data_IF_375554281806
#
_entry.id   IF_375554281806
#
_cell.length_a   1.000
_cell.length_b   1.000
_cell.length_c   1.000
_cell.angle_alpha   90.00
_cell.angle_beta   90.00
_cell.angle_gamma   90.00
#
_symmetry.space_group_name_H-M   'P 1'
#
loop_
_entity.id
_entity.type
_entity.pdbx_description
1 polymer ?
#
# COMPACT_ATOMS: atom_id res chain seq x y z
N UNK A 1 -1.26 5.59 14.15
CA UNK A 1 -2.30 5.84 13.06
C UNK A 1 -3.30 6.42 13.17
N UNK A 2 -2.87 7.86 12.15
CA UNK A 2 -4.17 8.62 12.49
C UNK A 2 -5.53 8.63 12.15
N UNK A 3 -6.61 8.89 12.96
CA UNK A 3 -8.33 8.82 12.36
C UNK A 3 -8.75 9.34 11.43
N UNK A 4 -7.56 10.10 10.47
CA UNK A 4 -8.06 10.51 9.21
C UNK A 4 -7.81 9.44 8.28
N UNK A 5 -6.52 8.77 8.19
CA UNK A 5 -6.23 7.18 7.94
C UNK A 5 -7.26 6.14 7.51
N UNK A 6 -8.04 5.84 8.95
CA UNK A 6 -8.67 4.87 9.48
C UNK A 6 -9.90 5.34 8.57
N UNK A 7 -10.68 6.66 8.72
CA UNK A 7 -11.91 7.39 8.02
C UNK A 7 -11.77 6.85 6.32
N UNK A 8 -10.85 7.24 5.84
CA UNK A 8 -10.13 6.71 4.46
C UNK A 8 -10.45 5.85 3.91
N UNK A 9 -9.48 4.57 4.23
CA UNK A 9 -9.59 3.31 4.31
C UNK A 9 -11.41 2.95 4.35
N UNK A 10 -12.44 3.17 5.56
CA UNK A 10 -13.51 2.73 5.41
C UNK A 10 -14.48 3.23 4.94
N UNK A 11 -13.86 4.56 4.05
CA UNK A 11 -14.98 5.44 2.87
C UNK A 11 -14.65 4.37 1.54
N UNK A 12 -13.09 4.10 1.30
CA UNK A 12 -12.81 2.57 0.21
C UNK A 12 -13.69 2.14 0.29
N UNK A 13 -13.73 0.78 1.47
CA UNK A 13 -14.24 -0.19 1.76
C UNK A 13 -15.93 -0.26 1.70
N UNK A 14 -16.44 1.28 1.74
CA UNK A 14 -17.74 1.32 2.00
C UNK A 14 -18.10 1.38 0.62
N UNK A 15 -17.22 2.34 -0.53
CA UNK A 15 -17.87 2.88 -2.08
C UNK A 15 -16.95 1.63 -2.94
N UNK A 16 -16.33 1.06 -2.25
CA UNK A 16 -15.95 -0.23 -3.19
C UNK A 16 -15.04 0.51 -4.17
N UNK A 17 -14.51 1.58 -4.45
CA UNK A 17 -13.68 1.95 -5.19
C UNK A 17 -12.91 3.18 -4.76
N UNK A 18 -12.18 3.73 -5.29
CA UNK A 18 -11.10 4.90 -4.50
C UNK A 18 -11.79 6.19 -5.03
N UNK A 19 -11.97 6.26 -6.17
CA UNK A 19 -13.14 7.52 -6.91
C UNK A 19 -14.25 7.86 -6.30
N UNK A 20 -15.18 6.31 -5.92
CA UNK A 20 -16.40 6.85 -4.89
C UNK A 20 -16.01 7.47 -3.90
N UNK A 21 -14.71 7.11 -3.17
CA UNK A 21 -14.56 7.21 -1.72
C UNK A 21 -13.83 8.16 -1.44
N UNK A 22 -13.64 9.12 -2.93
CA UNK A 22 -12.75 10.78 -2.58
C UNK A 22 -14.14 11.32 -2.91
N UNK A 23 -15.22 11.32 -3.74
CA UNK A 23 -16.68 11.81 -4.23
C UNK A 23 -17.19 11.76 -2.80
N UNK A 24 -17.49 10.75 -1.76
CA UNK A 24 -18.11 11.15 -0.60
C UNK A 24 -17.00 11.78 0.33
N UNK A 25 -15.72 11.72 0.15
CA UNK A 25 -14.82 12.53 1.41
C UNK A 25 -14.95 13.87 0.74
N UNK A 26 -15.34 14.63 -0.41
CA UNK A 26 -15.42 16.01 -1.28
C UNK A 26 -13.31 16.35 -1.40
N UNK A 27 -13.39 15.27 -1.78
CA UNK A 27 -12.19 15.92 -2.20
C UNK A 27 -11.47 15.06 -3.69
N UNK A 28 -10.67 15.64 -3.99
CA UNK A 28 -10.16 15.01 -5.25
C UNK A 28 -9.42 13.83 -5.59
N UNK A 29 -10.03 12.83 -6.23
CA UNK A 29 -9.75 11.37 -6.62
C UNK A 29 -8.04 11.36 -6.13
N UNK A 30 -7.44 12.30 -7.03
CA UNK A 30 -5.93 12.60 -6.78
C UNK A 30 -5.23 13.15 -5.65
N UNK A 31 -5.58 13.54 -5.29
CA UNK A 31 -5.64 14.20 -3.73
C UNK A 31 -5.47 12.94 -2.72
N UNK A 32 -6.64 11.94 -2.41
CA UNK A 32 -6.67 10.53 -2.06
C UNK A 32 -5.60 9.53 -2.16
N UNK A 33 -5.33 9.79 -3.60
CA UNK A 33 -3.78 9.02 -4.18
C UNK A 33 -2.87 9.66 -3.85
N UNK A 34 -2.79 10.87 -3.40
CA UNK A 34 -1.46 11.74 -3.36
C UNK A 34 -1.20 11.42 -1.73
N UNK A 35 -2.32 11.58 -1.11
CA UNK A 35 -2.16 11.39 0.30
C UNK A 35 -1.18 10.14 0.69
N UNK A 36 -1.23 8.61 0.27
CA UNK A 36 -0.67 7.77 0.59
C UNK A 36 0.84 8.35 0.04
N UNK A 37 1.18 8.76 -0.96
CA UNK A 37 2.22 9.39 -1.01
C UNK A 37 2.70 10.02 -0.28
N UNK A 38 2.23 11.06 0.54
CA UNK A 38 2.52 11.81 1.99
C UNK A 38 3.36 11.32 3.02
N UNK A 39 3.11 10.55 3.51
CA UNK A 39 3.97 9.53 4.42
C UNK A 39 5.48 8.86 3.71
N UNK A 40 5.73 9.25 2.54
CA UNK A 40 6.87 9.10 2.23
C UNK A 40 7.38 10.36 1.84
N UNK A 41 6.25 11.13 1.60
CA UNK A 41 7.34 12.93 1.63
C UNK A 41 7.72 13.43 2.74
N UNK A 42 7.47 13.10 3.89
CA UNK A 42 7.64 13.57 5.20
C UNK A 42 9.07 12.72 5.56
N UNK A 43 9.55 11.29 4.96
CA UNK A 43 10.27 10.05 4.94
C UNK A 43 11.36 10.47 3.96
N UNK A 44 11.29 11.28 2.85
CA UNK A 44 12.36 11.50 1.79
C UNK A 44 13.46 12.95 2.23
N UNK A 45 12.82 14.11 2.76
CA UNK A 45 13.48 14.96 3.67
C UNK A 45 14.01 15.88 2.54
N UNK A 46 13.60 15.77 1.16
CA UNK A 46 13.88 16.53 -0.25
C UNK A 46 12.47 16.40 -1.09
N UNK A 47 12.87 17.44 -2.03
CA UNK A 47 11.92 18.04 -2.50
C UNK A 47 11.73 17.09 -3.76
N UNK A 48 10.39 15.93 -3.70
CA UNK A 48 9.97 15.38 -5.07
C UNK A 48 9.94 15.64 -6.18
N UNK A 49 10.40 17.27 -6.38
CA UNK A 49 10.67 17.83 -7.87
C UNK A 49 12.17 17.70 -8.02
N UNK A 50 12.92 16.84 -6.97
CA UNK A 50 14.17 16.40 -7.74
C UNK A 50 14.52 15.05 -8.19
N UNK A 51 13.03 14.29 -8.20
CA UNK A 51 13.33 12.87 -8.47
C UNK A 51 12.60 12.63 -9.77
N UNK A 52 13.91 11.93 -10.86
CA UNK A 52 13.36 11.95 -12.06
C UNK A 52 11.88 10.81 -12.15
N UNK A 53 10.91 11.25 -11.95
CA UNK A 53 9.91 9.57 -11.42
C UNK A 53 9.13 9.53 -13.22
N UNK A 54 9.95 8.07 -13.35
CA UNK A 54 9.53 8.03 -14.87
C UNK A 54 8.13 7.30 -15.12
N UNK A 55 7.74 6.59 -13.98
CA UNK A 55 6.49 5.75 -13.50
C UNK A 55 5.77 5.80 -12.39
N UNK A 56 4.00 5.95 -12.47
CA UNK A 56 3.43 5.75 -11.42
C UNK A 56 2.75 4.08 -11.64
N UNK A 57 2.39 3.59 -10.18
CA UNK A 57 1.56 2.65 -10.79
C UNK A 57 0.80 1.98 -9.64
N UNK A 58 -0.39 0.81 -9.75
CA UNK A 58 -0.65 0.54 -8.47
C UNK A 58 -0.59 -1.24 -8.08
N UNK A 59 0.12 -1.75 -9.36
CA UNK A 59 0.09 -2.81 -9.83
C UNK A 59 1.88 -3.20 -9.28
N UNK A 60 2.01 -3.25 -8.05
CA UNK A 60 3.51 -3.85 -8.43
C UNK A 60 4.10 -4.61 -8.82
N UNK A 61 3.62 -5.89 -9.62
CA UNK A 61 4.01 -7.21 -10.56
C UNK A 61 4.86 -6.08 -11.69
N UNK A 62 3.68 -5.02 -12.44
CA UNK A 62 3.96 -4.45 -13.27
C UNK A 62 5.29 -3.51 -13.25
N UNK A 63 5.40 -2.54 -11.89
CA UNK A 63 6.42 -2.04 -11.73
C UNK A 63 7.75 -2.88 -11.90
N UNK A 64 7.55 -3.94 -11.41
CA UNK A 64 8.90 -5.01 -10.83
C UNK A 64 9.37 -5.87 -12.49
N UNK A 65 8.74 -5.96 -13.50
CA UNK A 65 8.52 -5.69 -15.01
C UNK A 65 9.43 -4.88 -15.53
N UNK A 66 9.38 -3.17 -15.35
CA UNK A 66 10.01 -2.18 -15.57
C UNK A 66 11.23 -2.61 -15.18
N UNK A 67 11.58 -2.80 -13.75
CA UNK A 67 12.32 -2.51 -13.27
C UNK A 67 13.77 -3.84 -13.87
N UNK A 68 12.86 -4.94 -13.80
CA UNK A 68 14.00 -5.82 -14.56
C UNK A 68 14.89 -5.48 -15.99
N UNK A 69 14.41 -4.51 -16.75
CA UNK A 69 14.68 -4.17 -18.03
C UNK A 69 15.94 -2.87 -17.27
N UNK A 70 15.58 -2.65 -16.52
CA UNK A 70 16.56 -1.73 -16.16
C UNK A 70 15.79 0.01 -16.52
N UNK A 71 14.75 0.00 -16.05
CA UNK A 71 13.84 1.66 -16.68
C UNK A 71 14.18 2.34 -15.36
N UNK A 72 14.60 2.04 -14.72
CA UNK A 72 13.98 2.70 -13.23
C UNK A 72 14.31 1.59 -11.70
N UNK A 73 14.33 2.46 -10.84
CA UNK A 73 14.41 1.30 -9.34
C UNK A 73 12.27 1.83 -9.33
N UNK A 74 12.25 1.34 -7.93
CA UNK A 74 11.00 0.79 -8.00
C UNK A 74 10.89 0.67 -6.17
N UNK A 75 10.26 1.75 -5.43
CA UNK A 75 9.60 1.94 -4.16
C UNK A 75 8.70 0.68 -3.99
N UNK A 76 9.07 -0.35 -2.94
CA UNK A 76 7.81 -0.85 -2.61
C UNK A 76 7.68 -1.61 -1.34
N UNK A 77 7.08 -2.23 -0.65
CA UNK A 77 7.36 -2.76 0.42
C UNK A 77 7.51 -4.34 0.25
N UNK A 78 8.63 -4.68 1.61
CA UNK A 78 9.48 -5.99 1.26
C UNK A 78 7.97 -7.17 1.07
N UNK A 79 8.87 -7.99 0.33
CA UNK A 79 7.61 -9.02 -0.30
C UNK A 79 6.84 -9.55 -0.83
N UNK A 80 6.29 -8.76 -1.44
CA UNK A 80 4.97 -8.64 -2.52
C UNK A 80 5.88 -9.01 -4.14
N UNK A 81 7.45 -8.71 -4.58
CA UNK A 81 7.78 -9.04 -5.95
C UNK A 81 9.04 -9.89 -5.80
N UNK A 82 8.84 -11.12 -6.16
CA UNK A 82 10.15 -12.08 -6.00
C UNK A 82 11.18 -11.46 -6.40
N UNK A 83 12.47 -11.22 -5.63
CA UNK A 83 13.63 -10.73 -5.29
C UNK A 83 14.90 -11.40 -5.25
N UNK A 84 14.14 -13.22 -5.90
CA UNK A 84 15.24 -14.18 -5.61
C UNK A 84 16.19 -14.55 -6.93
N UNK A 85 17.43 -15.10 -6.79
CA UNK A 85 18.40 -14.92 -7.66
C UNK A 85 17.99 -14.89 -8.85
N UNK A 86 16.75 -15.31 -9.39
CA UNK A 86 16.99 -15.85 -10.72
C UNK A 86 15.46 -14.57 -11.18
N UNK A 87 15.43 -14.17 -10.35
CA UNK A 87 14.28 -12.78 -10.93
C UNK A 87 15.16 -11.54 -11.73
N UNK A 88 16.00 -11.51 -11.43
CA UNK A 88 17.06 -10.63 -11.69
C UNK A 88 16.68 -9.24 -11.04
N UNK A 89 16.00 -8.24 -9.83
CA UNK A 89 15.99 -7.99 -8.66
C UNK A 89 16.39 -8.10 -7.71
N UNK A 90 16.45 -6.91 -7.01
CA UNK A 90 17.21 -6.98 -5.02
C UNK A 90 16.54 -6.12 -4.58
N UNK A 91 16.10 -6.66 -3.72
CA UNK A 91 15.40 -5.38 -2.37
C UNK A 91 16.38 -5.01 -1.95
N UNK A 92 16.37 -3.66 -1.53
CA UNK A 92 17.64 -2.88 -0.66
C UNK A 92 16.90 -1.91 0.56
N UNK A 93 16.57 -2.27 1.75
CA UNK A 93 15.76 -1.27 2.15
C UNK A 93 16.15 -0.18 2.08
N UNK A 94 15.39 0.77 2.59
CA UNK A 94 15.29 2.48 2.83
C UNK A 94 16.01 2.71 3.98
N UNK A 95 16.78 3.60 4.02
CA UNK A 95 17.57 4.24 5.17
C UNK A 95 17.30 5.79 6.00
N UNK A 96 16.90 5.92 7.01
CA UNK A 96 16.29 4.84 7.91
C UNK A 96 14.45 4.32 7.04
N UNK A 97 14.81 3.12 8.03
CA UNK A 97 13.84 2.26 7.63
C UNK A 97 12.38 2.55 7.95
N UNK A 98 11.36 2.48 6.88
CA UNK A 98 9.89 3.03 6.29
C UNK A 98 9.46 1.30 6.56
N UNK A 99 8.59 1.51 7.48
CA UNK A 99 7.83 0.21 7.73
C UNK A 99 6.34 0.61 7.94
N UNK A 100 5.50 -0.23 7.10
CA UNK A 100 4.23 -0.47 6.69
C UNK A 100 3.23 -1.54 7.97
N UNK A 101 2.01 -0.61 8.80
CA UNK A 101 1.44 -2.14 9.51
C UNK A 101 0.68 -2.46 8.34
N UNK A 102 0.29 -3.90 8.73
CA UNK A 102 -0.94 -4.86 7.67
C UNK A 102 -1.60 -5.00 8.84
N UNK A 103 -3.00 -4.63 8.25
CA UNK A 103 -4.21 -4.73 9.87
C UNK A 103 -5.52 -5.49 8.74
N UNK A 104 -6.16 -6.18 9.48
CA UNK A 104 -7.26 -6.89 8.76
C UNK A 104 -8.29 -5.96 9.71
N UNK A 105 -9.73 -5.67 9.09
CA UNK A 105 -10.57 -5.01 9.56
C UNK A 105 -11.89 -5.75 8.77
N UNK A 106 -12.73 -5.16 10.54
CA UNK A 106 -14.24 -5.99 10.00
C UNK A 106 -15.19 -4.88 10.64
N UNK A 107 -16.57 -5.13 10.27
CA UNK A 107 -17.82 -4.80 11.41
C UNK A 107 -17.72 -4.70 12.51
N UNK A 108 -17.68 -3.68 13.71
CA UNK A 108 -17.30 -3.83 14.96
C UNK A 108 -18.40 -5.55 15.26
N UNK A 109 -19.56 -5.40 14.74
CA UNK A 109 -20.31 -6.66 15.08
C UNK A 109 -20.94 -7.40 13.73
N UNK A 110 -20.04 -7.25 13.01
CA UNK A 110 -19.98 -8.16 11.74
C UNK A 110 -19.82 -9.49 12.25
N UNK A 111 -20.96 -10.77 11.74
CA UNK A 111 -21.59 -12.16 12.08
C UNK A 111 -20.57 -12.73 10.82
N UNK A 112 -19.18 -13.53 11.37
CA UNK A 112 -18.87 -14.56 10.40
C UNK A 112 -19.53 -15.95 10.15
N UNK A 113 -19.18 -15.96 8.99
CA UNK A 113 -19.85 -17.50 8.26
C UNK A 113 -18.43 -18.26 9.27
N UNK A 114 -18.62 -19.97 9.16
CA UNK A 114 -17.94 -20.59 9.41
C UNK A 114 -16.31 -20.78 8.90
N UNK A 115 -16.68 -20.51 7.61
CA UNK A 115 -15.19 -20.69 6.99
C UNK A 115 -14.56 -19.27 7.05
N UNK A 116 -15.11 -18.23 7.68
CA UNK A 116 -14.06 -17.06 7.84
C UNK A 116 -13.47 -16.86 9.64
N UNK A 117 -14.71 -17.47 10.34
CA UNK A 117 -13.91 -17.85 11.82
C UNK A 117 -13.10 -19.00 11.57
N UNK A 118 -12.71 -19.88 10.77
CA UNK A 118 -11.99 -20.64 10.24
C UNK A 118 -10.37 -19.97 10.04
N UNK A 119 -10.37 -19.23 9.11
CA UNK A 119 -9.70 -18.30 8.60
C UNK A 119 -9.21 -17.19 9.29
N UNK A 120 -9.84 -16.31 9.98
CA UNK A 120 -9.79 -15.11 11.12
C UNK A 120 -8.77 -16.29 12.18
N UNK A 121 -9.14 -17.34 12.62
CA UNK A 121 -8.05 -17.92 13.69
C UNK A 121 -6.75 -18.43 12.82
N UNK A 122 -7.04 -19.16 11.82
CA UNK A 122 -5.50 -19.37 11.12
C UNK A 122 -4.74 -17.90 10.88
N UNK A 123 -5.28 -16.53 10.32
CA UNK A 123 -4.69 -15.60 10.72
C UNK A 123 -3.62 -15.22 11.81
N UNK A 124 -4.93 -15.37 12.76
CA UNK A 124 -4.20 -14.97 14.16
C UNK A 124 -2.90 -15.80 14.55
N UNK A 125 -3.05 -17.50 14.13
CA UNK A 125 -2.33 -18.19 14.70
C UNK A 125 -0.74 -17.74 14.28
N UNK A 126 -0.86 -17.33 12.84
CA UNK A 126 0.16 -16.93 12.32
C UNK A 126 1.02 -15.67 12.37
N UNK A 127 -0.25 -15.03 12.83
CA UNK A 127 0.60 -13.48 12.72
C UNK A 127 0.01 -12.79 13.93
N UNK A 128 -0.89 -13.43 15.01
CA UNK A 128 -0.96 -12.83 16.63
C UNK A 128 -0.40 -13.33 17.20
#
# INVERSE_FOLDING_TARGET
MELSTLRRFLMIAREGTISGAAAALHISQPSLSRQASSEMRGWFKRDFEELDIVATYNLLYNAALLARRGIGYVVSPQGIVDVSESSGLTFRPLEPALTADVRIAWKRYQTFSPAAEVFLHRIRALWG
#
